data_IF_320122251540
#
_entry.id   IF_320122251540
#
_cell.length_a   1.000
_cell.length_b   1.000
_cell.length_c   1.000
_cell.angle_alpha   90.00
_cell.angle_beta   90.00
_cell.angle_gamma   90.00
#
_symmetry.space_group_name_H-M   'P 1'
#
loop_
_entity.id
_entity.type
_entity.pdbx_description
1 polymer ?
#
# COMPACT_ATOMS: atom_id res chain seq x y z
N UNK A 1 10.39 -25.86 13.06
CA UNK A 1 8.69 -26.53 13.16
C UNK A 1 8.07 -25.73 11.64
N UNK A 2 7.34 -26.52 11.01
CA UNK A 2 6.63 -25.68 9.46
C UNK A 2 4.81 -26.48 9.73
N UNK A 3 4.36 -25.26 10.11
CA UNK A 3 2.86 -26.13 10.81
C UNK A 3 1.82 -26.61 9.82
N UNK A 4 1.94 -25.51 8.38
CA UNK A 4 1.19 -25.69 7.61
C UNK A 4 2.09 -26.40 5.93
N UNK A 5 3.21 -26.48 6.32
CA UNK A 5 4.73 -27.29 5.35
C UNK A 5 4.67 -26.84 4.68
N UNK A 6 4.83 -25.47 4.34
CA UNK A 6 4.67 -24.29 3.12
C UNK A 6 6.60 -24.56 2.65
N UNK A 7 7.12 -24.58 3.43
CA UNK A 7 8.64 -25.09 3.90
C UNK A 7 9.62 -23.52 4.46
N UNK A 8 8.55 -22.54 5.05
CA UNK A 8 9.05 -21.37 6.28
C UNK A 8 8.71 -22.28 7.41
N UNK A 9 9.67 -21.36 8.65
CA UNK A 9 10.15 -22.42 9.99
C UNK A 9 8.88 -21.13 10.59
N UNK A 10 7.78 -22.04 11.16
CA UNK A 10 6.90 -21.23 11.89
C UNK A 10 7.43 -19.67 12.98
N UNK A 11 8.60 -19.74 12.89
CA UNK A 11 9.31 -18.54 13.61
C UNK A 11 9.51 -17.37 13.01
N UNK A 12 9.50 -17.65 11.63
CA UNK A 12 9.71 -16.66 10.49
C UNK A 12 8.21 -16.42 9.90
N UNK A 13 7.21 -17.23 9.81
CA UNK A 13 6.01 -17.37 9.06
C UNK A 13 4.93 -16.70 9.78
N UNK A 14 4.58 -15.73 8.62
CA UNK A 14 3.49 -14.54 9.20
C UNK A 14 2.17 -14.93 9.87
N UNK A 15 1.95 -15.84 8.69
CA UNK A 15 0.52 -16.89 8.75
C UNK A 15 0.57 -18.53 9.03
N UNK A 16 0.93 -18.57 9.98
CA UNK A 16 1.13 -20.09 10.65
C UNK A 16 0.08 -21.40 9.99
N UNK A 17 -1.05 -20.85 9.92
CA UNK A 17 -1.94 -21.87 9.80
C UNK A 17 -1.99 -21.89 7.85
N UNK A 18 -1.64 -21.13 7.40
CA UNK A 18 -1.87 -20.81 5.59
C UNK A 18 -0.52 -20.78 4.85
N UNK A 19 -0.63 -21.60 4.33
CA UNK A 19 0.63 -22.11 3.27
C UNK A 19 0.59 -20.91 2.02
N UNK A 20 2.23 -20.57 2.32
CA UNK A 20 2.63 -19.67 1.12
C UNK A 20 2.23 -20.12 -0.52
N UNK A 21 1.64 -18.91 -1.42
CA UNK A 21 1.65 -19.74 -2.06
C UNK A 21 2.90 -18.82 -3.20
N UNK A 22 4.07 -19.53 -3.87
CA UNK A 22 5.38 -19.12 -4.59
C UNK A 22 4.91 -17.94 -5.90
N UNK A 23 4.57 -16.65 -6.26
CA UNK A 23 3.80 -16.45 -7.47
C UNK A 23 4.74 -15.02 -7.30
N UNK A 24 5.71 -14.78 -6.93
CA UNK A 24 7.17 -14.45 -7.33
C UNK A 24 6.75 -12.48 -6.64
N UNK A 25 5.56 -12.31 -5.74
CA UNK A 25 5.25 -11.50 -4.79
C UNK A 25 5.37 -12.22 -2.94
N UNK A 26 5.86 -11.32 -2.28
CA UNK A 26 6.18 -11.62 -0.93
C UNK A 26 6.49 -13.24 -0.25
N UNK A 27 7.58 -13.66 -1.50
CA UNK A 27 7.30 -15.57 -1.30
C UNK A 27 8.34 -16.03 -0.42
N UNK A 28 8.70 -15.17 0.67
CA UNK A 28 9.29 -15.46 2.31
C UNK A 28 8.37 -14.95 3.40
N UNK A 29 7.71 -14.37 3.32
CA UNK A 29 7.00 -14.03 4.57
C UNK A 29 5.50 -15.10 5.08
N UNK A 30 5.71 -16.47 3.99
CA UNK A 30 4.71 -17.51 4.69
C UNK A 30 3.16 -16.98 4.76
N UNK A 31 2.92 -15.86 3.84
CA UNK A 31 1.38 -15.53 3.79
C UNK A 31 1.10 -15.84 2.25
N UNK A 32 -0.87 -16.54 1.88
CA UNK A 32 -0.07 -16.44 0.42
C UNK A 32 -1.06 -15.19 -0.18
N UNK A 33 -0.09 -15.00 -1.14
CA UNK A 33 -0.11 -13.60 -1.87
C UNK A 33 -1.30 -13.41 -2.75
N UNK A 34 -2.46 -12.91 -2.37
CA UNK A 34 -3.98 -12.72 -3.40
C UNK A 34 -4.24 -11.78 -3.52
N UNK A 35 -4.38 -11.28 -4.71
CA UNK A 35 -4.62 -9.88 -5.28
C UNK A 35 -6.23 -9.65 -4.32
N UNK A 36 -6.29 -8.47 -3.43
CA UNK A 36 -7.06 -7.99 -2.30
C UNK A 36 -6.97 -8.46 -1.19
N UNK A 37 -5.90 -9.34 -0.70
CA UNK A 37 -5.50 -9.71 0.46
C UNK A 37 -4.34 -8.65 0.65
N UNK A 38 -4.76 -7.42 0.73
CA UNK A 38 -4.02 -6.33 1.06
C UNK A 38 -3.66 -6.27 2.10
N UNK A 39 -2.55 -5.58 3.07
CA UNK A 39 -1.98 -5.82 4.23
C UNK A 39 -3.42 -4.48 4.84
N UNK A 40 -3.57 -4.48 5.94
CA UNK A 40 -4.56 -3.92 6.57
C UNK A 40 -4.08 -2.40 6.42
N UNK A 41 -2.83 -2.32 6.16
CA UNK A 41 -1.83 -1.18 5.64
C UNK A 41 -2.33 -0.41 4.64
N UNK A 42 -3.34 0.48 4.77
CA UNK A 42 -3.83 1.09 3.64
C UNK A 42 -2.74 1.79 2.84
N UNK A 43 -1.66 0.99 1.80
CA UNK A 43 -1.09 1.78 0.85
C UNK A 43 -1.00 3.13 0.75
N UNK A 44 0.08 3.46 1.99
CA UNK A 44 0.38 5.10 1.43
C UNK A 44 0.74 5.44 0.27
N UNK A 45 -0.10 5.81 -0.67
CA UNK A 45 0.41 6.00 -1.84
C UNK A 45 0.12 7.89 -2.37
N UNK A 46 0.71 8.00 -2.93
CA UNK A 46 0.31 9.48 -3.53
C UNK A 46 0.84 9.81 -4.99
N UNK A 47 -0.08 9.26 -5.96
CA UNK A 47 -0.13 9.00 -7.16
C UNK A 47 0.10 10.20 -7.77
N UNK A 48 -0.17 11.29 -7.79
CA UNK A 48 0.47 12.38 -8.78
C UNK A 48 1.60 12.98 -7.94
N UNK A 49 2.37 12.60 -6.98
CA UNK A 49 3.57 13.00 -5.91
C UNK A 49 3.68 14.58 -5.44
N UNK A 50 2.39 14.96 -5.08
CA UNK A 50 2.51 16.28 -4.86
C UNK A 50 2.91 16.29 -3.07
N UNK A 51 2.64 15.19 -2.60
CA UNK A 51 2.91 15.64 -1.28
C UNK A 51 1.93 15.13 -0.08
N UNK A 52 0.61 14.71 -0.76
CA UNK A 52 -0.53 14.62 -0.07
C UNK A 52 -0.59 13.08 -0.48
N UNK A 53 -1.33 12.35 0.64
CA UNK A 53 -1.48 10.89 -0.08
C UNK A 53 -3.02 10.67 -0.15
N UNK A 54 -3.34 9.99 -1.02
CA UNK A 54 -4.49 9.56 -1.64
C UNK A 54 -5.83 9.71 -0.80
N UNK A 55 -5.37 9.12 0.49
CA UNK A 55 -6.67 9.42 0.92
C UNK A 55 -6.72 10.63 1.88
N UNK A 56 -6.14 11.94 1.58
CA UNK A 56 -6.33 13.29 2.30
C UNK A 56 -6.09 14.15 1.26
N UNK A 57 -6.16 13.65 -0.52
CA UNK A 57 -5.59 14.06 -1.49
C UNK A 57 -7.55 14.48 -1.80
N UNK A 58 -7.87 15.83 -2.20
CA UNK A 58 -8.93 15.87 -2.84
C UNK A 58 -8.88 15.73 -4.69
N UNK A 59 -7.70 15.56 -4.94
CA UNK A 59 -7.39 15.64 -6.67
C UNK A 59 -6.37 14.50 -6.52
N UNK A 60 -6.41 12.73 -6.10
CA UNK A 60 -5.28 12.01 -6.29
C UNK A 60 -4.49 11.93 -7.46
N UNK A 61 -5.51 12.56 -8.12
CA UNK A 61 -4.13 12.52 -9.97
C UNK A 61 -3.97 13.58 -10.39
N UNK A 62 -3.81 14.46 -9.80
CA UNK A 62 -3.88 15.81 -10.43
C UNK A 62 -2.57 17.00 -9.50
N UNK A 63 -1.55 17.13 -9.76
CA UNK A 63 -1.20 17.68 -8.74
C UNK A 63 -0.84 18.78 -8.20
N UNK A 64 -1.26 19.14 -6.71
CA UNK A 64 -1.68 20.68 -5.96
C UNK A 64 -0.71 21.89 -6.53
N UNK A 65 -1.26 22.61 -6.87
CA UNK A 65 -0.54 23.91 -6.94
C UNK A 65 -0.08 25.12 -6.26
N UNK A 66 0.84 24.66 -5.69
CA UNK A 66 1.50 25.87 -4.93
C UNK A 66 1.66 27.27 -5.11
N UNK A 67 0.39 28.18 -5.06
CA UNK A 67 0.72 29.50 -5.69
C UNK A 67 0.16 30.22 -4.23
N UNK A 68 -0.01 30.09 -2.82
CA UNK A 68 -0.62 30.61 -1.85
C UNK A 68 -2.59 30.57 -1.55
N UNK A 69 -2.94 30.06 -2.68
CA UNK A 69 -4.72 29.81 -2.57
C UNK A 69 -4.61 28.70 -2.38
N UNK A 70 -5.46 28.32 -1.90
CA UNK A 70 -5.88 26.74 -1.56
C UNK A 70 -5.19 25.33 -1.58
N UNK A 71 -3.67 25.48 -1.44
CA UNK A 71 -2.71 24.89 -1.06
C UNK A 71 -2.69 23.61 0.25
N UNK A 72 -4.12 23.49 0.81
CA UNK A 72 -4.14 22.58 1.38
C UNK A 72 -5.43 21.39 1.14
N UNK A 73 -6.28 21.43 0.13
CA UNK A 73 -6.54 20.36 0.26
C UNK A 73 -6.34 19.34 -1.55
N UNK A 74 -4.83 19.28 -1.58
CA UNK A 74 -4.49 18.96 -2.78
C UNK A 74 -4.94 18.91 -4.05
N UNK A 75 -5.49 20.15 -4.58
CA UNK A 75 -6.12 20.05 -5.43
C UNK A 75 -4.83 21.35 -6.55
N UNK A 76 -4.96 21.34 -7.90
CA UNK A 76 -4.99 22.27 -8.89
C UNK A 76 -5.55 23.09 -8.34
N UNK A 77 -4.81 24.68 -8.37
CA UNK A 77 -5.82 26.28 -8.35
C UNK A 77 -5.30 27.05 -8.99
N UNK A 78 -6.08 28.17 -9.40
CA UNK A 78 -5.37 29.66 -9.50
C UNK A 78 -6.36 30.28 -9.06
N UNK A 79 -5.73 31.76 -9.24
CA UNK A 79 -5.98 32.57 -8.67
C UNK A 79 -6.93 33.57 -9.32
N UNK A 80 -8.35 33.86 -8.66
CA UNK A 80 -9.36 34.60 -9.10
C UNK A 80 -9.13 36.04 -9.89
#
# INVERSE_FOLDING_TARGET
MDNDNDGIDDRWDQCLDESENYNGFADTDGCPDVIGAESTVVPITDLDQDGYLDEFDSCPSEPETWNKYNDKDGCPDSLP
#
